data_IF_443180887650
#
_entry.id   IF_443180887650
#
_cell.length_a   1.000
_cell.length_b   1.000
_cell.length_c   1.000
_cell.angle_alpha   90.00
_cell.angle_beta   90.00
_cell.angle_gamma   90.00
#
_symmetry.space_group_name_H-M   'P 1'
#
loop_
_entity.id
_entity.type
_entity.pdbx_description
1 polymer ?
#
# COMPACT_ATOMS: atom_id res chain seq x y z
N UNK A 1 2.86 -16.84 20.47
CA UNK A 1 3.97 -16.71 19.69
C UNK A 1 2.96 -17.86 18.55
N UNK A 2 2.54 -17.66 17.00
CA UNK A 2 2.16 -18.45 16.34
C UNK A 2 2.99 -19.51 15.37
N UNK A 3 3.19 -20.53 15.14
CA UNK A 3 4.47 -21.11 14.43
C UNK A 3 3.17 -21.81 13.00
N UNK A 4 3.61 -21.80 11.70
CA UNK A 4 3.34 -22.31 10.36
C UNK A 4 3.82 -23.26 10.25
N UNK A 5 3.94 -24.10 9.37
CA UNK A 5 4.88 -24.98 8.26
C UNK A 5 4.34 -24.60 6.85
N UNK A 6 5.40 -23.62 6.15
CA UNK A 6 5.18 -23.64 4.99
C UNK A 6 5.79 -24.32 3.64
N UNK A 7 5.23 -24.74 2.73
CA UNK A 7 6.18 -24.86 1.26
C UNK A 7 6.16 -23.74 0.96
N UNK A 8 7.62 -23.38 0.59
CA UNK A 8 8.13 -22.48 -0.81
C UNK A 8 8.17 -22.95 -1.92
N UNK A 9 8.00 -22.65 -3.25
CA UNK A 9 7.81 -23.21 -4.64
C UNK A 9 9.54 -22.50 -4.65
N UNK A 10 10.52 -23.92 -4.84
CA UNK A 10 12.27 -23.24 -4.46
C UNK A 10 12.55 -21.76 -5.86
N UNK A 11 11.82 -21.53 -6.91
CA UNK A 11 12.17 -20.58 -7.87
C UNK A 11 12.07 -19.60 -6.96
N UNK A 12 10.83 -19.22 -5.78
CA UNK A 12 10.06 -17.94 -5.46
C UNK A 12 11.40 -17.84 -4.14
N UNK A 13 12.13 -19.38 -3.33
CA UNK A 13 12.97 -19.19 -2.26
C UNK A 13 14.18 -18.84 -2.52
N UNK A 14 14.45 -19.06 -4.19
CA UNK A 14 15.93 -18.20 -4.76
C UNK A 14 15.86 -17.27 -5.03
N UNK A 15 15.02 -16.40 -5.13
CA UNK A 15 14.62 -14.75 -5.43
C UNK A 15 14.56 -14.36 -4.03
N UNK A 16 13.57 -14.31 -2.93
CA UNK A 16 13.34 -14.24 -1.89
C UNK A 16 15.04 -14.22 -0.97
N UNK A 17 15.79 -15.18 -1.32
CA UNK A 17 17.53 -15.01 -0.43
C UNK A 17 18.29 -14.16 -2.03
N UNK A 18 18.22 -14.19 -2.98
CA UNK A 18 18.62 -13.24 -3.92
C UNK A 18 18.88 -11.51 -3.08
N UNK A 19 17.31 -11.39 -3.30
CA UNK A 19 16.98 -10.11 -2.73
C UNK A 19 17.52 -9.39 -0.99
N UNK A 20 17.12 -10.57 -0.37
CA UNK A 20 17.93 -10.40 1.04
C UNK A 20 18.98 -10.49 1.26
N UNK A 21 20.42 -11.07 0.10
CA UNK A 21 21.30 -10.86 -0.21
C UNK A 21 21.65 -9.65 -0.12
N UNK A 22 21.51 -9.15 -1.39
CA UNK A 22 21.53 -7.65 -1.73
C UNK A 22 21.03 -6.47 -0.55
N UNK A 23 20.16 -6.78 -0.13
CA UNK A 23 19.58 -5.73 1.02
C UNK A 23 20.33 -6.17 2.29
N UNK A 24 21.13 -6.70 2.26
CA UNK A 24 22.16 -7.41 3.07
C UNK A 24 21.31 -7.54 5.30
N UNK A 25 19.56 -8.11 4.77
CA UNK A 25 18.77 -8.74 5.88
C UNK A 25 18.88 -10.03 6.12
N UNK A 26 18.86 -10.67 7.23
CA UNK A 26 18.43 -12.13 7.43
C UNK A 26 17.27 -13.00 6.48
N UNK A 27 17.31 -13.08 6.28
CA UNK A 27 16.04 -13.99 5.29
C UNK A 27 14.74 -14.53 5.46
N UNK A 28 15.25 -14.86 7.04
CA UNK A 28 13.75 -14.68 8.17
C UNK A 28 13.26 -13.29 8.01
N UNK A 29 13.85 -12.45 8.42
CA UNK A 29 13.28 -10.81 8.68
C UNK A 29 12.44 -10.23 6.92
N UNK A 30 13.31 -11.48 6.10
CA UNK A 30 12.51 -10.40 4.78
C UNK A 30 11.79 -11.54 4.40
N UNK A 31 11.42 -12.59 4.77
CA UNK A 31 10.11 -12.94 4.73
C UNK A 31 9.02 -12.60 5.57
N UNK A 32 9.78 -12.21 6.63
CA UNK A 32 8.04 -11.93 7.92
C UNK A 32 8.34 -10.44 7.48
N UNK A 33 8.66 -9.82 6.55
CA UNK A 33 8.68 -8.53 6.21
C UNK A 33 7.37 -8.32 5.36
N UNK A 34 7.46 -9.32 4.36
CA UNK A 34 7.09 -9.46 3.28
C UNK A 34 5.54 -9.99 3.39
N UNK A 35 5.34 -11.01 4.63
CA UNK A 35 4.16 -11.42 4.71
C UNK A 35 3.41 -10.19 5.68
N UNK A 36 4.17 -9.35 6.34
CA UNK A 36 3.52 -8.53 7.24
C UNK A 36 2.92 -7.43 6.12
N UNK A 37 3.64 -7.03 5.23
CA UNK A 37 3.42 -6.23 3.76
C UNK A 37 1.98 -6.89 3.21
N UNK A 38 2.75 -7.65 2.76
CA UNK A 38 1.32 -8.37 1.98
C UNK A 38 -0.16 -8.12 2.69
N UNK A 39 -0.04 -8.94 3.96
CA UNK A 39 -1.75 -8.71 4.80
C UNK A 39 -1.95 -7.41 4.65
N UNK A 40 -0.91 -6.27 5.10
CA UNK A 40 -1.30 -4.95 5.13
C UNK A 40 -2.11 -4.26 4.07
N UNK A 41 -0.95 -4.61 2.69
CA UNK A 41 -1.82 -4.49 1.75
C UNK A 41 -3.22 -4.74 1.28
N UNK A 42 -3.13 -5.74 1.39
CA UNK A 42 -4.67 -6.47 1.38
C UNK A 42 -5.83 -5.76 2.38
N UNK A 43 -5.58 -5.33 3.68
CA UNK A 43 -6.26 -4.43 4.47
C UNK A 43 -6.73 -3.07 3.94
N UNK A 44 -5.59 -2.37 3.52
CA UNK A 44 -5.33 -1.27 3.10
C UNK A 44 -6.46 -1.21 1.98
N UNK A 45 -6.36 -2.40 0.85
CA UNK A 45 -7.10 -2.50 -0.12
C UNK A 45 -8.45 -2.06 0.04
N UNK A 46 -8.90 -3.39 1.19
CA UNK A 46 -10.34 -3.73 1.53
C UNK A 46 -10.93 -2.15 2.00
N UNK A 47 -10.10 -2.03 2.93
CA UNK A 47 -10.50 -0.45 3.63
C UNK A 47 -11.30 0.64 3.03
N UNK A 48 -9.88 0.86 2.01
CA UNK A 48 -10.38 1.64 0.42
C UNK A 48 -11.67 1.59 0.02
N UNK A 49 -11.81 0.30 -0.63
CA UNK A 49 -12.89 -0.15 -1.11
C UNK A 49 -14.29 0.62 -0.27
N UNK A 50 -14.12 -0.21 1.07
CA UNK A 50 -15.50 0.06 2.41
C UNK A 50 -15.43 1.28 2.23
N UNK A 51 -14.31 2.28 2.13
CA UNK A 51 -14.66 3.23 1.99
C UNK A 51 -15.46 4.41 1.12
N UNK A 52 -15.16 3.65 -0.69
CA UNK A 52 -15.45 4.37 -1.17
C UNK A 52 -17.00 3.83 -1.39
N UNK A 53 -17.24 2.69 -0.86
CA UNK A 53 -19.00 2.38 -1.13
C UNK A 53 -19.47 3.27 -0.15
N UNK A 54 -19.21 3.71 0.67
CA UNK A 54 -20.00 4.97 2.06
C UNK A 54 -19.80 5.92 1.32
N UNK A 55 -19.07 6.30 0.08
CA UNK A 55 -18.81 7.79 -0.14
C UNK A 55 -19.95 8.53 -1.09
N UNK A 56 -19.96 9.91 -0.87
CA UNK A 56 -20.74 9.85 -1.38
C UNK A 56 -20.39 11.81 -2.19
N UNK A 57 -19.73 10.37 -3.46
CA UNK A 57 -19.47 11.86 -4.45
C UNK A 57 -20.24 13.41 -4.77
N UNK A 58 -21.54 12.79 -4.78
CA UNK A 58 -22.25 14.73 -5.25
C UNK A 58 -21.99 15.36 -3.77
N UNK A 59 -22.34 15.04 -2.68
CA UNK A 59 -22.31 15.85 -1.46
C UNK A 59 -20.48 16.07 -1.49
N UNK A 60 -19.67 15.46 -1.53
CA UNK A 60 -18.39 16.10 -1.91
C UNK A 60 -17.74 16.99 -2.78
N UNK A 61 -18.19 16.88 -3.96
CA UNK A 61 -18.34 17.94 -5.25
C UNK A 61 -19.70 19.23 -4.80
N UNK A 62 -20.31 19.36 -4.42
CA UNK A 62 -20.97 20.07 -3.46
C UNK A 62 -19.97 21.14 -2.46
N UNK A 63 -19.60 20.52 -1.74
CA UNK A 63 -18.78 21.27 -0.79
C UNK A 63 -17.61 21.44 -1.24
N UNK A 64 -16.63 21.29 -2.44
CA UNK A 64 -15.67 21.71 -3.46
C UNK A 64 -16.02 23.06 -4.12
N UNK A 65 -17.49 23.30 -4.72
CA UNK A 65 -17.69 24.39 -5.37
C UNK A 65 -18.20 25.53 -4.22
N UNK A 66 -17.99 25.18 -3.23
CA UNK A 66 -18.15 26.57 -1.86
C UNK A 66 -16.79 27.12 -1.87
N UNK A 67 -15.38 26.37 -2.66
CA UNK A 67 -14.25 26.74 -2.75
C UNK A 67 -14.73 28.08 -3.49
N UNK A 68 -13.88 29.54 -3.07
CA UNK A 68 -13.68 30.26 -4.19
C UNK A 68 -12.58 30.17 -5.26
N UNK A 69 -13.20 30.88 -6.64
CA UNK A 69 -12.34 30.79 -7.43
C UNK A 69 -11.23 31.81 -7.53
N UNK A 70 -10.15 31.67 -7.12
CA UNK A 70 -8.83 32.35 -6.59
C UNK A 70 -7.58 31.56 -7.77
N UNK A 71 -6.75 32.96 -8.52
CA UNK A 71 -5.35 32.57 -8.75
C UNK A 71 -4.61 31.58 -7.96
N UNK A 72 -4.12 30.92 -8.67
CA UNK A 72 -2.97 29.82 -8.33
C UNK A 72 -1.99 30.53 -7.32
N UNK A 73 -1.71 29.74 -6.45
CA UNK A 73 -0.46 30.19 -5.32
C UNK A 73 0.76 29.73 -6.51
N UNK A 74 1.67 30.78 -6.28
CA UNK A 74 2.89 30.59 -7.21
C UNK A 74 3.27 29.72 -7.02
N UNK A 75 3.95 28.51 -8.30
CA UNK A 75 4.66 27.32 -8.02
C UNK A 75 3.24 26.15 -7.66
N UNK A 76 2.30 26.38 -8.07
CA UNK A 76 1.06 25.47 -8.04
C UNK A 76 0.92 25.46 -9.89
N UNK A 77 1.47 25.92 -10.50
CA UNK A 77 0.95 25.93 -11.89
C UNK A 77 1.85 24.30 -12.58
N UNK A 78 0.76 23.91 -13.70
CA UNK A 78 0.99 23.13 -14.12
C UNK A 78 2.25 23.00 -15.32
N UNK A 79 3.15 21.85 -14.60
CA UNK A 79 4.16 21.91 -15.74
C UNK A 79 4.28 22.20 -17.48
#
# INVERSE_FOLDING_TARGET
MASVALQIPEHVMQQVQAVAEEEGIPLSQMLLGLITDGVDQQRKLRTMRERAARADVAAALAILDRAPDVPLDPGDELP
#
